data_IF_501116295739
#
_entry.id   IF_501116295739
#
_cell.length_a   1.000
_cell.length_b   1.000
_cell.length_c   1.000
_cell.angle_alpha   90.00
_cell.angle_beta   90.00
_cell.angle_gamma   90.00
#
_symmetry.space_group_name_H-M   'P 1'
#
loop_
_entity.id
_entity.type
_entity.pdbx_description
1 polymer ?
#
# COMPACT_ATOMS: atom_id res chain seq x y z
N UNK A 1 47.27 32.51 -40.14
CA UNK A 1 46.22 33.66 -38.90
C UNK A 1 44.76 33.08 -39.70
N UNK A 2 44.42 31.75 -39.36
CA UNK A 2 43.14 31.52 -39.19
C UNK A 2 43.29 30.04 -38.79
N UNK A 3 42.41 30.28 -37.26
CA UNK A 3 41.44 29.00 -36.33
C UNK A 3 41.77 29.28 -34.76
N UNK A 4 40.88 30.38 -34.62
CA UNK A 4 40.68 31.18 -33.70
C UNK A 4 38.48 30.99 -33.79
N UNK A 5 37.63 29.97 -33.71
CA UNK A 5 36.54 30.25 -33.55
C UNK A 5 35.39 29.19 -33.87
N UNK A 6 35.82 28.48 -32.58
CA UNK A 6 35.08 27.02 -32.25
C UNK A 6 34.44 26.60 -30.99
N UNK A 7 34.73 27.72 -29.62
CA UNK A 7 34.71 27.50 -28.56
C UNK A 7 34.06 28.76 -27.94
N UNK A 8 32.26 28.38 -27.87
CA UNK A 8 31.28 28.98 -27.18
C UNK A 8 30.21 28.04 -27.47
N UNK A 9 29.83 27.13 -28.04
CA UNK A 9 28.09 27.05 -27.94
C UNK A 9 27.72 25.40 -26.87
N UNK A 10 28.43 25.62 -25.56
CA UNK A 10 27.81 24.84 -23.98
C UNK A 10 26.49 25.51 -24.65
N UNK A 11 25.75 25.36 -25.50
CA UNK A 11 24.16 25.94 -25.25
C UNK A 11 24.05 25.35 -23.56
N UNK A 12 23.31 26.17 -22.79
CA UNK A 12 22.91 25.74 -21.38
C UNK A 12 21.43 24.60 -21.75
N UNK A 13 21.92 23.60 -22.24
CA UNK A 13 20.82 22.53 -21.77
C UNK A 13 20.76 22.85 -20.24
N UNK A 14 19.59 23.69 -19.49
CA UNK A 14 18.92 23.90 -18.43
C UNK A 14 18.12 22.52 -18.76
N UNK A 15 19.06 21.70 -18.16
CA UNK A 15 18.37 20.40 -17.41
C UNK A 15 17.23 21.13 -16.35
N UNK A 16 16.32 20.99 -16.84
CA UNK A 16 14.96 20.58 -15.95
C UNK A 16 15.43 19.84 -15.26
N UNK A 17 16.15 19.84 -13.78
CA UNK A 17 16.09 18.83 -13.03
C UNK A 17 14.83 18.14 -12.72
N UNK A 18 14.43 16.86 -13.28
CA UNK A 18 12.64 16.56 -13.00
C UNK A 18 12.55 17.04 -11.20
N UNK A 19 11.14 17.25 -10.99
CA UNK A 19 10.80 17.46 -9.67
C UNK A 19 11.33 16.48 -8.91
N UNK A 20 11.82 16.56 -8.04
CA UNK A 20 12.47 15.85 -7.12
C UNK A 20 10.94 14.60 -6.64
N UNK A 21 10.89 13.84 -6.86
CA UNK A 21 10.12 13.09 -6.22
C UNK A 21 10.09 13.17 -4.49
N UNK A 22 9.21 13.38 -4.30
CA UNK A 22 8.63 13.84 -2.90
C UNK A 22 8.27 12.99 -2.02
N UNK A 23 8.81 11.82 -1.50
CA UNK A 23 8.27 10.66 -0.43
C UNK A 23 7.57 11.57 1.03
N UNK A 24 6.70 11.02 1.56
CA UNK A 24 6.02 11.87 2.33
C UNK A 24 6.99 10.67 4.00
N UNK A 25 6.02 9.23 3.69
CA UNK A 25 6.62 8.52 4.96
C UNK A 25 6.93 7.10 3.98
N UNK A 26 7.14 6.30 4.75
CA UNK A 26 8.27 4.93 4.49
C UNK A 26 8.11 3.90 5.77
N UNK A 27 7.78 2.91 5.35
CA UNK A 27 8.06 1.78 6.20
C UNK A 27 8.42 0.47 5.71
N UNK A 28 9.15 0.17 5.68
CA UNK A 28 9.94 -1.22 5.00
C UNK A 28 10.03 -2.23 6.03
N UNK A 29 9.04 -1.89 7.08
CA UNK A 29 9.59 -2.84 8.71
C UNK A 29 11.23 -3.23 8.60
N UNK A 30 12.00 -2.62 8.70
CA UNK A 30 13.46 -2.94 9.10
C UNK A 30 13.66 -3.38 10.21
N UNK A 31 12.82 -4.02 11.18
CA UNK A 31 12.95 -4.76 12.58
C UNK A 31 13.84 -5.76 12.89
N UNK A 32 13.64 -6.43 13.65
CA UNK A 32 14.75 -7.15 13.57
C UNK A 32 13.64 -8.81 13.48
N UNK A 33 13.75 -9.49 13.02
CA UNK A 33 13.32 -10.80 12.67
C UNK A 33 12.22 -11.81 14.11
N UNK A 34 10.84 -11.43 13.80
CA UNK A 34 9.96 -12.13 14.94
C UNK A 34 9.76 -10.92 16.15
N UNK A 35 10.29 -9.31 15.91
CA UNK A 35 9.73 -8.38 16.51
C UNK A 35 8.33 -8.54 16.37
N UNK A 36 7.56 -7.76 17.81
CA UNK A 36 6.28 -7.36 17.72
C UNK A 36 6.35 -6.12 17.66
N UNK A 37 5.42 -5.59 16.53
CA UNK A 37 5.47 -4.09 16.91
C UNK A 37 4.33 -3.78 16.90
N UNK A 38 4.50 -2.19 17.19
CA UNK A 38 3.60 -1.19 17.86
C UNK A 38 3.76 -1.73 19.86
N UNK A 39 4.20 -2.52 20.66
CA UNK A 39 4.73 -2.54 21.71
C UNK A 39 5.52 -2.20 22.60
N UNK A 40 6.01 -0.77 22.13
CA UNK A 40 6.87 -0.05 23.19
C UNK A 40 7.52 0.76 22.35
N UNK A 41 8.27 2.05 23.36
CA UNK A 41 8.60 3.10 22.99
C UNK A 41 10.27 2.63 22.08
N UNK A 42 10.69 3.35 20.81
CA UNK A 42 11.70 3.33 20.63
C UNK A 42 12.08 2.04 19.57
N UNK A 43 10.90 1.30 19.41
CA UNK A 43 11.54 0.34 18.41
C UNK A 43 11.10 0.27 16.98
N UNK A 44 10.61 1.19 16.55
CA UNK A 44 9.83 2.05 15.64
C UNK A 44 10.93 2.51 14.19
N UNK A 45 10.85 1.83 13.32
CA UNK A 45 11.66 1.68 11.97
C UNK A 45 10.44 2.92 11.10
N UNK A 46 11.11 3.37 9.97
CA UNK A 46 10.37 3.92 8.59
C UNK A 46 10.76 5.56 9.24
N UNK A 47 10.04 6.25 8.31
CA UNK A 47 10.23 8.02 8.07
C UNK A 47 9.23 8.81 8.18
N UNK A 48 8.73 9.67 8.42
CA UNK A 48 7.62 10.32 7.96
C UNK A 48 6.35 10.15 8.81
N UNK A 49 6.13 9.30 10.10
CA UNK A 49 5.33 9.33 10.75
C UNK A 49 5.60 10.21 12.48
N UNK A 50 4.57 10.34 12.42
CA UNK A 50 4.48 11.08 13.76
C UNK A 50 4.06 10.35 14.99
N UNK A 51 4.40 9.01 15.06
CA UNK A 51 4.39 8.34 16.30
C UNK A 51 4.60 6.44 15.81
N UNK A 52 4.20 5.75 17.03
CA UNK A 52 4.68 4.13 16.46
C UNK A 52 3.08 3.99 15.88
N UNK A 53 3.41 2.65 15.83
CA UNK A 53 2.18 1.54 15.03
C UNK A 53 1.55 1.39 16.07
N UNK A 54 -0.16 1.80 16.38
CA UNK A 54 -1.22 1.55 17.51
C UNK A 54 -2.04 0.54 16.98
N UNK A 55 -2.03 0.14 17.83
CA UNK A 55 -2.99 -1.05 17.71
C UNK A 55 -4.61 -0.66 18.25
N UNK A 56 -5.93 -0.94 17.41
CA UNK A 56 -7.31 -0.59 18.28
C UNK A 56 -7.61 -1.17 19.17
N UNK A 57 -7.61 -0.53 19.99
CA UNK A 57 -8.16 -0.51 21.32
C UNK A 57 -9.78 -1.33 21.32
N UNK A 58 -9.95 -1.35 20.79
CA UNK A 58 -11.23 -1.69 20.54
C UNK A 58 -11.50 -3.20 20.22
N UNK A 59 -10.87 -3.64 19.14
CA UNK A 59 -11.22 -5.03 18.57
C UNK A 59 -10.13 -5.34 18.26
N UNK A 60 -8.70 -4.95 18.25
CA UNK A 60 -7.05 -5.27 18.33
C UNK A 60 -6.67 -5.78 18.61
N UNK A 61 -5.63 -6.92 18.78
CA UNK A 61 -5.28 -8.07 19.53
C UNK A 61 -4.04 -7.89 19.81
N UNK A 62 -3.10 -8.32 20.91
CA UNK A 62 -1.78 -8.22 21.51
C UNK A 62 -0.71 -9.06 19.90
N UNK A 63 0.04 -8.55 19.89
CA UNK A 63 1.40 -9.41 19.04
C UNK A 63 0.93 -9.53 17.74
N UNK A 64 -0.26 -9.09 17.23
CA UNK A 64 -0.78 -9.28 16.04
C UNK A 64 -0.37 -8.44 14.56
N UNK A 65 1.05 -7.43 14.31
CA UNK A 65 1.40 -7.06 13.79
C UNK A 65 2.85 -7.58 14.60
N UNK A 66 3.96 -8.03 13.55
CA UNK A 66 4.80 -8.64 13.69
C UNK A 66 6.12 -8.83 12.56
N UNK A 67 6.78 -8.30 12.67
CA UNK A 67 8.05 -8.17 11.28
C UNK A 67 8.74 -9.59 11.67
N UNK A 68 8.49 -10.57 10.21
CA UNK A 68 8.78 -11.56 9.54
C UNK A 68 10.14 -11.12 8.63
N UNK A 69 11.53 -12.35 8.50
CA UNK A 69 12.27 -12.39 8.41
C UNK A 69 12.41 -12.58 6.84
N UNK A 70 12.71 -11.85 5.57
CA UNK A 70 12.95 -11.51 4.04
C UNK A 70 12.12 -10.77 3.73
N UNK A 71 12.24 -9.67 3.35
CA UNK A 71 11.13 -8.78 2.24
C UNK A 71 10.59 -9.01 0.83
N UNK A 72 9.62 -8.48 0.71
CA UNK A 72 8.76 -8.63 -0.22
C UNK A 72 9.71 -8.17 -1.37
N UNK A 73 9.74 -8.78 -3.03
CA UNK A 73 10.40 -8.10 -3.70
C UNK A 73 9.26 -8.20 -5.14
N UNK A 74 8.87 -6.87 -5.86
CA UNK A 74 8.72 -7.06 -6.82
C UNK A 74 9.38 -6.61 -8.17
N UNK A 75 9.19 -7.27 -9.20
CA UNK A 75 9.64 -6.50 -10.54
C UNK A 75 8.39 -6.60 -11.63
N UNK A 76 8.62 -5.50 -12.28
CA UNK A 76 7.56 -5.14 -13.45
C UNK A 76 7.64 -5.98 -14.74
N UNK A 77 6.45 -6.29 -15.04
CA UNK A 77 6.74 -6.66 -17.08
C UNK A 77 7.61 -6.51 -17.67
N UNK A 78 8.08 -5.08 -17.81
CA UNK A 78 9.79 -4.86 -18.02
C UNK A 78 10.92 -4.95 -17.31
N UNK A 79 10.70 -6.04 -16.66
CA UNK A 79 11.93 -6.09 -15.69
C UNK A 79 12.28 -5.68 -15.02
N UNK A 80 11.80 -4.28 -14.50
CA UNK A 80 12.42 -3.21 -13.41
C UNK A 80 11.85 -4.03 -12.12
N UNK A 81 12.74 -3.80 -11.12
CA UNK A 81 12.70 -3.80 -10.11
C UNK A 81 12.23 -2.78 -8.98
N UNK A 82 11.00 -3.07 -7.89
CA UNK A 82 10.66 -1.89 -7.16
C UNK A 82 12.06 -2.02 -6.29
N UNK A 83 12.65 -1.03 -5.87
CA UNK A 83 13.57 -1.27 -4.45
C UNK A 83 12.93 -1.68 -3.22
N UNK A 84 13.24 -2.38 -2.70
CA UNK A 84 12.69 -3.01 -1.16
C UNK A 84 13.89 -3.00 -0.62
N UNK A 85 13.79 -2.57 0.98
CA UNK A 85 14.92 -3.29 2.28
C UNK A 85 13.63 -3.60 3.37
N UNK A 86 14.55 -3.99 4.21
CA UNK A 86 14.06 -5.11 5.36
C UNK A 86 13.45 -5.70 5.41
N UNK A 87 12.51 -6.03 6.58
CA UNK A 87 11.52 -7.56 6.64
C UNK A 87 10.11 -7.02 6.05
N UNK A 88 9.14 -7.76 5.87
CA UNK A 88 7.54 -7.67 5.85
C UNK A 88 6.86 -7.34 7.21
N UNK A 89 5.84 -6.75 7.63
CA UNK A 89 5.35 -6.43 8.40
C UNK A 89 3.60 -7.80 7.93
N UNK A 90 4.15 -8.93 9.50
CA UNK A 90 2.94 -10.20 9.24
C UNK A 90 1.65 -9.70 10.34
N UNK A 91 0.82 -9.05 9.60
CA UNK A 91 -0.94 -8.70 10.57
C UNK A 91 -1.44 -10.34 10.52
N UNK A 92 -1.60 -10.78 11.72
CA UNK A 92 -1.69 -11.89 11.93
C UNK A 92 -2.76 -12.30 13.23
N UNK A 93 -3.94 -12.29 13.37
CA UNK A 93 -4.74 -12.42 14.29
C UNK A 93 -3.84 -13.33 16.06
N UNK A 94 -3.32 -14.20 15.26
CA UNK A 94 -2.73 -15.20 16.40
C UNK A 94 -1.91 -15.84 16.60
N UNK A 95 -0.64 -15.28 16.16
CA UNK A 95 0.86 -16.21 15.41
C UNK A 95 -0.11 -17.01 14.48
N UNK A 96 1.21 -17.89 13.97
CA UNK A 96 0.91 -19.47 13.21
C UNK A 96 -0.26 -20.31 14.08
N UNK A 97 -0.40 -19.85 15.44
CA UNK A 97 -1.27 -20.75 16.44
C UNK A 97 -2.46 -21.02 15.43
N UNK A 98 -2.71 -22.31 15.54
CA UNK A 98 -4.20 -23.06 15.28
C UNK A 98 -5.35 -22.11 15.85
N UNK A 99 -5.99 -21.17 15.37
CA UNK A 99 -7.28 -20.39 16.23
C UNK A 99 -8.73 -21.62 15.98
N UNK A 100 -9.21 -22.39 17.43
CA UNK A 100 -10.25 -22.74 17.46
C UNK A 100 -11.21 -22.53 17.91
N UNK A 101 -10.87 -20.99 18.32
CA UNK A 101 -11.72 -20.61 19.42
C UNK A 101 -12.90 -19.33 19.10
N UNK A 102 -13.16 -19.52 17.64
CA UNK A 102 -14.77 -19.02 17.27
C UNK A 102 -14.96 -17.10 17.56
N UNK A 103 -13.73 -16.75 17.97
CA UNK A 103 -14.36 -15.25 18.17
C UNK A 103 -13.96 -13.98 17.10
N UNK A 104 -14.54 -12.77 17.41
CA UNK A 104 -15.21 -11.99 16.67
C UNK A 104 -13.62 -11.10 16.59
N UNK A 105 -12.65 -11.70 16.61
CA UNK A 105 -10.70 -10.82 16.64
C UNK A 105 -10.39 -10.35 15.38
N UNK A 106 -9.75 -9.15 15.18
CA UNK A 106 -9.28 -8.32 14.24
C UNK A 106 -7.92 -8.13 14.56
N UNK A 107 -6.48 -8.78 13.60
CA UNK A 107 -5.60 -7.72 13.46
C UNK A 107 -5.64 -6.22 13.18
N UNK A 108 -5.89 -5.66 13.88
CA UNK A 108 -6.37 -3.73 13.33
C UNK A 108 -4.94 -2.91 14.02
N UNK A 109 -4.37 -2.40 13.33
CA UNK A 109 -3.34 -1.53 13.74
C UNK A 109 -3.42 -0.06 12.32
N UNK A 110 -2.76 1.03 13.43
CA UNK A 110 -3.25 2.15 12.44
C UNK A 110 -1.29 2.78 12.56
N UNK A 111 -1.06 3.75 11.80
CA UNK A 111 -0.10 4.47 11.96
C UNK A 111 -0.31 5.59 11.48
N UNK A 112 0.04 7.17 12.50
CA UNK A 112 -0.53 8.32 11.71
C UNK A 112 1.11 9.14 11.50
N UNK A 113 1.18 9.72 9.91
CA UNK A 113 1.47 10.59 9.09
C UNK A 113 2.11 11.67 9.91
N UNK A 114 3.54 12.00 9.71
CA UNK A 114 4.10 13.51 10.54
C UNK A 114 3.99 14.53 8.81
N UNK A 115 2.72 15.24 9.67
CA UNK A 115 2.63 15.99 8.38
C UNK A 115 3.48 17.91 8.79
N UNK A 116 3.90 17.89 10.32
CA UNK A 116 4.26 18.72 10.49
C UNK A 116 5.27 19.79 9.82
N UNK A 117 6.34 18.99 9.42
CA UNK A 117 7.09 20.01 7.92
C UNK A 117 6.71 19.95 7.00
N UNK A 118 5.20 19.89 6.52
CA UNK A 118 4.46 20.61 5.84
C UNK A 118 3.55 22.05 6.57
N UNK A 119 3.25 22.06 7.77
CA UNK A 119 2.54 23.21 7.96
C UNK A 119 1.22 22.60 8.05
N UNK A 120 1.16 21.39 8.07
CA UNK A 120 -0.56 20.69 7.57
C UNK A 120 -0.93 19.62 8.70
N UNK A 121 -2.29 19.19 8.67
CA UNK A 121 -2.77 18.60 10.20
C UNK A 121 -3.41 17.25 9.08
N UNK A 122 -3.33 17.21 7.99
CA UNK A 122 -3.57 16.25 7.04
C UNK A 122 -3.56 16.15 5.57
N UNK A 123 -3.80 15.39 4.72
CA UNK A 123 -2.74 14.96 3.48
C UNK A 123 -3.65 16.21 2.38
N UNK A 124 -4.93 16.55 2.46
CA UNK A 124 -6.00 17.64 1.92
C UNK A 124 -5.73 18.98 1.82
N UNK A 125 -4.50 19.02 3.50
CA UNK A 125 -4.10 20.05 3.95
C UNK A 125 -2.91 20.84 2.85
N UNK A 126 -2.50 19.14 2.18
CA UNK A 126 -0.97 19.17 2.04
C UNK A 126 -0.66 19.30 0.35
N UNK A 127 -1.88 19.07 -0.30
CA UNK A 127 -1.91 19.01 -1.83
C UNK A 127 -3.05 19.46 -2.52
N UNK A 128 -4.14 20.09 -1.41
CA UNK A 128 -5.22 21.39 -2.17
C UNK A 128 -5.91 20.68 -2.71
N UNK A 129 -7.63 21.17 -3.04
CA UNK A 129 -8.38 20.64 -3.88
C UNK A 129 -7.74 20.49 -5.04
N UNK A 130 -8.56 18.94 -6.02
CA UNK A 130 -8.15 18.73 -7.31
C UNK A 130 -6.50 18.22 -7.29
N UNK A 131 -5.63 18.31 -6.07
CA UNK A 131 -4.42 17.64 -6.22
C UNK A 131 -4.65 15.69 -5.60
N UNK A 132 -3.60 15.49 -6.03
CA UNK A 132 -3.29 13.98 -5.83
C UNK A 132 -1.83 13.49 -4.88
N UNK A 133 -1.85 13.23 -3.98
CA UNK A 133 -1.34 11.86 -3.32
C UNK A 133 -0.85 10.77 -3.99
N UNK A 134 -0.08 10.08 -3.47
CA UNK A 134 0.17 8.73 -3.93
C UNK A 134 0.60 7.73 -2.60
N UNK A 135 -0.07 6.22 -2.79
CA UNK A 135 0.33 5.13 -1.50
C UNK A 135 1.17 3.97 -2.36
N UNK A 136 1.81 3.34 -1.87
CA UNK A 136 1.91 2.57 -2.34
C UNK A 136 2.36 0.63 -1.20
N UNK A 137 2.16 -0.22 -1.48
CA UNK A 137 2.55 -1.14 -0.78
C UNK A 137 2.57 -2.73 -1.68
N UNK A 138 3.82 -3.57 -0.97
CA UNK A 138 3.26 -5.00 -1.43
C UNK A 138 2.39 -5.78 -0.35
N UNK A 139 1.82 -6.68 -0.77
CA UNK A 139 0.87 -6.89 0.10
C UNK A 139 0.67 -8.19 -0.32
N UNK A 140 1.05 -9.41 0.31
CA UNK A 140 0.77 -10.73 -0.17
C UNK A 140 -0.47 -11.50 1.10
N UNK A 141 -1.11 -11.99 0.30
CA UNK A 141 -2.13 -12.94 1.21
C UNK A 141 -1.68 -14.32 1.98
N UNK A 142 -1.58 -14.50 3.28
CA UNK A 142 -1.23 -15.40 4.22
C UNK A 142 -2.19 -16.13 4.62
N UNK A 143 -1.93 -17.21 5.40
CA UNK A 143 -2.12 -17.44 6.51
C UNK A 143 -2.90 -19.39 5.54
N UNK A 144 -3.71 -20.14 6.04
CA UNK A 144 -4.15 -21.44 6.22
C UNK A 144 -5.36 -21.73 5.59
N UNK A 145 -5.21 -23.00 4.76
CA UNK A 145 -6.28 -23.25 4.27
C UNK A 145 -7.13 -23.87 5.39
N UNK A 146 -8.31 -23.20 5.02
CA UNK A 146 -10.12 -23.43 5.78
C UNK A 146 -10.31 -24.96 5.93
N UNK A 147 -10.83 -25.16 7.31
CA UNK A 147 -11.49 -26.67 6.84
C UNK A 147 -12.71 -26.39 6.48
N UNK A 148 -13.20 -26.85 4.84
CA UNK A 148 -14.00 -26.40 4.37
C UNK A 148 -14.72 -28.44 5.06
N UNK A 149 -16.01 -27.64 5.75
CA UNK A 149 -16.93 -29.10 5.91
C UNK A 149 -17.80 -29.07 4.71
N UNK A 150 -17.17 -29.80 4.14
CA UNK A 150 -17.91 -30.34 2.72
C UNK A 150 -19.35 -31.55 3.37
N UNK A 151 -20.17 -30.96 3.45
CA UNK A 151 -21.49 -31.83 3.60
C UNK A 151 -20.89 -33.17 2.16
N UNK A 152 -20.06 -33.89 2.67
CA UNK A 152 -20.72 -35.50 1.28
C UNK A 152 -21.48 -36.31 1.23
N UNK A 153 -22.46 -36.19 2.06
CA UNK A 153 -23.73 -37.37 2.00
C UNK A 153 -24.49 -36.12 2.18
N UNK A 154 -24.78 -35.23 2.43
CA UNK A 154 -25.90 -34.50 2.88
C UNK A 154 -26.71 -34.97 4.23
N UNK A 155 -26.55 -35.21 4.74
CA UNK A 155 -26.90 -35.69 6.30
C UNK A 155 -26.91 -34.40 6.97
N UNK A 156 -27.33 -34.77 8.42
CA UNK A 156 -27.39 -33.74 9.43
C UNK A 156 -26.18 -33.64 10.31
N UNK A 157 -25.02 -34.54 9.97
CA UNK A 157 -24.25 -34.77 10.25
C UNK A 157 -22.51 -33.76 9.48
N UNK A 158 -22.26 -33.00 10.45
CA UNK A 158 -20.61 -32.66 9.70
C UNK A 158 -19.58 -33.82 9.27
N UNK A 159 -20.02 -33.78 8.01
CA UNK A 159 -18.68 -34.62 7.74
C UNK A 159 -17.16 -34.00 7.47
N UNK A 160 -16.11 -35.28 7.39
CA UNK A 160 -15.16 -34.70 7.26
C UNK A 160 -14.42 -33.42 6.63
N UNK A 161 -13.82 -33.06 7.60
CA UNK A 161 -12.84 -31.45 7.14
C UNK A 161 -11.93 -31.82 6.24
N UNK A 162 -12.06 -31.25 4.96
CA UNK A 162 -11.38 -31.57 4.03
C UNK A 162 -10.44 -29.93 3.70
N UNK A 163 -9.44 -29.79 4.25
CA UNK A 163 -8.50 -28.35 3.93
C UNK A 163 -8.79 -28.41 2.72
N UNK A 164 -9.59 -27.24 2.10
CA UNK A 164 -9.15 -26.78 1.13
C UNK A 164 -8.68 -25.17 1.88
N UNK A 165 -7.25 -24.85 0.45
CA UNK A 165 -7.45 -23.52 0.89
C UNK A 165 -8.32 -22.30 1.01
N UNK A 166 -8.17 -21.57 2.01
CA UNK A 166 -9.69 -20.82 2.33
C UNK A 166 -9.69 -19.74 0.93
N UNK A 167 -10.31 -20.11 0.38
CA UNK A 167 -10.62 -19.26 -0.99
C UNK A 167 -11.11 -17.76 -0.77
N UNK A 168 -11.57 -17.57 0.54
CA UNK A 168 -11.46 -16.14 1.04
C UNK A 168 -11.39 -15.73 2.06
N UNK A 169 -10.60 -15.35 2.34
CA UNK A 169 -9.66 -14.01 3.21
C UNK A 169 -11.04 -13.09 3.26
N UNK A 170 -11.64 -13.38 4.61
CA UNK A 170 -12.39 -12.05 5.20
C UNK A 170 -11.74 -11.02 5.93
N UNK A 171 -12.13 -9.70 5.72
CA UNK A 171 -11.26 -9.00 6.38
C UNK A 171 -9.97 -8.56 6.38
N UNK A 172 -9.41 -9.05 4.93
CA UNK A 172 -8.07 -8.42 4.98
C UNK A 172 -8.01 -6.92 4.04
N UNK A 173 -7.29 -6.31 4.73
CA UNK A 173 -7.10 -4.94 4.04
C UNK A 173 -6.22 -3.64 4.20
N UNK A 174 -5.72 -2.85 3.25
CA UNK A 174 -5.02 -1.66 3.82
C UNK A 174 -6.24 -0.65 3.66
N UNK A 175 -5.70 0.49 5.06
CA UNK A 175 -6.44 1.59 4.99
C UNK A 175 -6.38 2.69 5.05
N UNK A 176 -6.65 3.43 4.50
CA UNK A 176 -6.78 4.97 4.45
C UNK A 176 -7.68 5.53 5.98
N UNK A 177 -6.76 6.56 6.90
CA UNK A 177 -7.35 6.66 8.43
C UNK A 177 -7.35 8.00 8.15
N UNK A 178 -8.75 8.45 9.09
CA UNK A 178 -8.63 9.86 9.48
C UNK A 178 -8.81 10.49 10.61
N UNK A 179 -8.56 11.37 11.34
CA UNK A 179 -8.49 11.34 12.63
C UNK A 179 -7.30 10.07 13.44
N UNK A 180 -6.89 10.81 14.69
CA UNK A 180 -5.70 10.17 14.97
C UNK A 180 -6.18 8.56 15.68
N UNK A 181 -7.21 8.18 15.45
CA UNK A 181 -7.92 6.57 15.59
C UNK A 181 -8.54 5.93 14.48
N UNK A 182 -8.98 4.76 14.59
CA UNK A 182 -9.45 4.06 13.24
C UNK A 182 -10.66 4.16 12.33
N UNK A 183 -10.72 5.93 12.01
CA UNK A 183 -11.58 6.34 11.16
C UNK A 183 -11.22 6.45 9.67
N UNK A 184 -11.72 4.90 9.55
CA UNK A 184 -11.54 3.54 8.57
C UNK A 184 -12.09 4.68 7.66
N UNK A 185 -11.01 5.20 6.40
CA UNK A 185 -12.47 5.95 5.01
C UNK A 185 -12.17 5.20 3.89
N UNK A 186 -11.68 4.62 3.47
CA UNK A 186 -10.93 3.68 2.04
C UNK A 186 -10.20 2.66 2.35
N UNK A 187 -10.90 1.58 2.07
CA UNK A 187 -10.20 0.25 2.36
C UNK A 187 -9.69 -0.31 0.95
N UNK A 188 -8.58 -0.78 0.82
CA UNK A 188 -8.53 -1.45 -0.19
C UNK A 188 -7.48 -2.92 0.17
N UNK A 189 -8.55 -4.39 -0.38
CA UNK A 189 -8.05 -5.32 -0.12
C UNK A 189 -9.46 -6.31 -0.43
N UNK A 190 -9.72 -7.38 0.28
CA UNK A 190 -10.83 -8.01 0.88
C UNK A 190 -11.64 -8.05 2.07
N UNK A 191 -12.15 -6.80 1.79
CA UNK A 191 -13.27 -6.12 2.98
C UNK A 191 -14.69 -6.85 3.34
N UNK A 192 -15.00 -7.41 4.35
CA UNK A 192 -16.03 -7.96 4.61
C UNK A 192 -16.07 -9.55 4.94
N UNK A 193 -17.40 -10.07 4.83
CA UNK A 193 -17.39 -11.36 4.63
C UNK A 193 -17.83 -12.05 3.08
N UNK A 194 -16.87 -11.29 2.41
CA UNK A 194 -17.25 -11.47 0.84
C UNK A 194 -16.61 -13.05 0.60
N UNK A 195 -17.46 -13.73 -0.17
CA UNK A 195 -17.19 -15.04 -0.62
C UNK A 195 -16.67 -14.83 -2.23
N UNK A 196 -16.03 -13.68 -2.39
CA UNK A 196 -15.24 -12.87 -3.87
C UNK A 196 -14.01 -13.16 -3.29
N UNK A 197 -13.28 -14.09 -4.12
CA UNK A 197 -12.00 -13.77 -4.00
C UNK A 197 -10.94 -12.51 -5.12
N UNK A 198 -11.51 -11.67 -4.72
CA UNK A 198 -11.35 -9.91 -5.16
C UNK A 198 -10.91 -9.14 -4.56
N UNK A 199 -9.88 -8.24 -5.35
CA UNK A 199 -9.22 -7.14 -4.95
C UNK A 199 -10.84 -5.82 -5.08
N UNK A 200 -10.84 -5.09 -3.73
CA UNK A 200 -11.90 -4.48 -3.61
C UNK A 200 -11.46 -2.44 -3.12
N UNK A 201 -11.74 -2.22 -3.68
CA UNK A 201 -12.37 -0.65 -2.83
C UNK A 201 -13.20 -0.25 -2.40
N UNK A 202 -13.47 0.10 -1.07
CA UNK A 202 -14.48 0.30 -0.42
C UNK A 202 -14.28 1.53 0.17
N UNK A 203 -15.26 2.45 0.41
CA UNK A 203 -15.38 3.78 1.36
C UNK A 203 -16.16 3.57 2.16
N UNK A 204 -15.83 3.92 3.36
CA UNK A 204 -16.54 3.24 4.71
C UNK A 204 -18.20 4.56 4.60
N UNK A 205 -19.16 3.92 5.18
CA UNK A 205 -20.86 3.91 5.57
C UNK A 205 -21.43 4.51 3.94
N UNK A 206 -20.78 4.25 2.74
CA UNK A 206 -20.96 4.05 1.52
C UNK A 206 -21.89 3.02 1.33
N UNK A 207 -23.53 2.62 1.02
CA UNK A 207 -24.07 1.62 0.92
C UNK A 207 -24.14 1.21 -0.49
N UNK A 208 -22.94 1.94 -1.38
CA UNK A 208 -23.16 1.55 -2.64
C UNK A 208 -21.52 0.20 -2.84
N UNK A 209 -22.28 -0.30 -4.07
CA UNK A 209 -21.49 -1.42 -4.48
C UNK A 209 -19.66 -1.00 -4.75
N UNK A 210 -19.04 -1.94 -3.63
CA UNK A 210 -17.79 -2.05 -3.72
C UNK A 210 -16.82 -1.77 -5.22
N UNK A 211 -15.85 -1.31 -5.33
CA UNK A 211 -15.40 -0.87 -7.04
C UNK A 211 -14.66 -2.71 -6.85
N UNK A 212 -14.85 -3.50 -7.70
CA UNK A 212 -14.05 -5.05 -7.67
C UNK A 212 -13.32 -5.34 -8.63
N UNK A 213 -12.03 -5.95 -8.76
CA UNK A 213 -11.02 -5.60 -9.69
C UNK A 213 -11.11 -7.38 -10.27
N UNK A 214 -10.97 -7.14 -11.36
CA UNK A 214 -10.79 -8.75 -11.65
C UNK A 214 -9.38 -9.32 -11.65
N UNK A 215 -8.32 -8.81 -10.83
CA UNK A 215 -7.19 -9.61 -10.37
C UNK A 215 -7.62 -9.90 -8.79
N UNK A 216 -7.60 -11.78 -9.06
CA UNK A 216 -7.48 -12.47 -7.50
C UNK A 216 -6.87 -12.19 -6.12
N UNK A 217 -7.61 -11.79 -5.12
CA UNK A 217 -7.28 -11.77 -3.66
C UNK A 217 -6.61 -13.08 -3.31
N UNK A 218 -5.76 -13.76 -4.39
CA UNK A 218 -4.94 -14.98 -4.25
C UNK A 218 -3.41 -14.56 -3.26
N UNK A 219 -3.28 -15.66 -2.83
CA UNK A 219 -1.86 -15.90 -2.27
C UNK A 219 -0.82 -15.35 -2.79
N UNK A 220 -0.93 -14.73 -3.84
CA UNK A 220 0.22 -14.31 -4.81
C UNK A 220 0.95 -13.09 -4.39
N UNK A 221 1.74 -12.32 -4.26
CA UNK A 221 1.86 -11.09 -4.06
C UNK A 221 2.07 -10.27 -5.20
N UNK A 222 1.43 -9.20 -4.44
CA UNK A 222 1.03 -7.81 -5.81
C UNK A 222 1.62 -6.86 -5.05
N UNK A 223 2.07 -5.77 -6.10
CA UNK A 223 2.40 -4.33 -5.95
C UNK A 223 1.43 -3.88 -5.49
N UNK A 224 0.68 -2.87 -4.60
CA UNK A 224 -0.66 -2.04 -5.03
C UNK A 224 -0.10 -0.57 -4.84
N UNK A 225 -0.57 0.07 -5.85
CA UNK A 225 -0.22 1.81 -6.06
C UNK A 225 -2.03 1.78 -5.85
N UNK A 226 -1.65 3.16 -5.01
CA UNK A 226 -3.27 3.78 -4.71
C UNK A 226 -3.08 5.62 -4.97
N UNK A 227 -3.82 6.06 -5.74
CA UNK A 227 -3.59 7.22 -5.93
C UNK A 227 -4.91 8.15 -5.46
N UNK A 228 -4.96 9.26 -4.82
CA UNK A 228 -6.09 9.84 -3.93
C UNK A 228 -5.72 11.00 -4.40
N UNK A 229 -6.77 11.63 -5.50
CA UNK A 229 -7.25 12.98 -5.58
C UNK A 229 -8.27 13.45 -4.63
N UNK A 230 -7.75 14.77 -4.35
CA UNK A 230 -8.93 15.36 -3.05
C UNK A 230 -9.52 16.48 -4.00
N UNK A 231 -11.07 15.94 -3.49
CA UNK A 231 -12.05 16.72 -3.81
C UNK A 231 -12.50 18.37 -3.72
N UNK A 232 -13.45 18.81 -3.33
CA UNK A 232 -13.64 19.78 -2.91
C UNK A 232 -15.36 19.18 -2.16
N UNK A 233 -15.51 19.33 -1.06
CA UNK A 233 -16.86 18.73 -0.36
C UNK A 233 -18.08 19.82 -0.01
N UNK A 234 -17.63 20.99 -0.48
CA UNK A 234 -18.82 21.96 -0.58
C UNK A 234 -20.06 21.20 -1.57
N UNK A 235 -20.95 20.55 -1.04
CA UNK A 235 -21.92 20.09 -1.80
C UNK A 235 -22.68 21.27 -2.47
N UNK A 236 -22.77 22.78 -1.82
CA UNK A 236 -23.10 23.72 -2.39
C UNK A 236 -22.46 24.12 -3.69
N UNK A 237 -21.19 24.09 -4.00
CA UNK A 237 -20.50 24.69 -4.27
C UNK A 237 -20.67 24.26 -5.89
N UNK A 238 -20.92 25.04 -6.34
CA UNK A 238 -21.47 24.57 -8.12
C UNK A 238 -20.24 23.44 -9.10
N UNK A 239 -18.86 23.73 -8.47
CA UNK A 239 -17.64 22.91 -8.48
C UNK A 239 -17.65 21.61 -7.87
N UNK A 240 -18.83 21.08 -7.04
CA UNK A 240 -18.27 20.18 -6.48
C UNK A 240 -17.25 18.98 -6.98
N UNK A 241 -16.27 18.48 -6.46
CA UNK A 241 -15.19 17.54 -6.71
C UNK A 241 -15.54 16.28 -5.75
N UNK A 242 -15.95 14.94 -5.63
CA UNK A 242 -15.96 14.10 -4.64
C UNK A 242 -14.63 13.87 -4.75
N UNK A 243 -13.69 13.38 -3.53
CA UNK A 243 -12.72 12.50 -3.67
C UNK A 243 -12.80 11.50 -4.79
N UNK A 244 -11.31 11.07 -4.89
CA UNK A 244 -11.08 10.06 -6.44
C UNK A 244 -10.41 8.92 -5.94
N UNK A 245 -10.40 7.83 -5.59
CA UNK A 245 -9.28 6.98 -5.56
C UNK A 245 -9.11 5.85 -6.75
N UNK A 246 -7.84 5.91 -7.32
CA UNK A 246 -7.79 5.14 -7.85
C UNK A 246 -6.71 3.90 -7.73
N UNK A 247 -6.72 2.93 -8.23
CA UNK A 247 -5.78 1.53 -7.61
C UNK A 247 -5.15 0.70 -8.95
N UNK A 248 -4.16 0.49 -9.13
CA UNK A 248 -3.50 -0.15 -9.63
C UNK A 248 -2.35 -1.69 -8.96
N UNK A 249 -2.76 -2.31 -9.63
CA UNK A 249 -1.84 -4.08 -9.14
C UNK A 249 -1.04 -4.51 -10.19
N UNK A 250 0.26 -4.41 -9.91
CA UNK A 250 0.78 -4.66 -10.42
C UNK A 250 1.08 -4.10 -11.65
N UNK A 251 1.28 -2.57 -11.61
CA UNK A 251 2.00 -1.52 -12.45
C UNK A 251 3.32 -1.73 -12.89
N UNK A 252 3.44 -1.14 -14.06
CA UNK A 252 4.86 -1.00 -14.74
C UNK A 252 5.40 0.20 -13.59
N UNK A 253 6.70 0.16 -13.54
CA UNK A 253 6.94 0.97 -12.61
C UNK A 253 7.48 2.69 -12.66
N UNK A 254 8.20 2.88 -14.43
CA UNK A 254 8.72 4.08 -14.84
C UNK A 254 7.93 5.60 -14.90
N UNK A 255 6.54 4.74 -14.95
CA UNK A 255 5.52 6.36 -15.04
C UNK A 255 4.29 5.73 -14.83
N UNK A 256 3.35 6.81 -13.61
CA UNK A 256 1.96 6.16 -14.33
C UNK A 256 0.78 6.63 -15.49
N UNK A 257 1.34 7.43 -16.35
CA UNK A 257 1.38 7.12 -17.79
C UNK A 257 1.13 6.13 -18.70
N UNK A 258 2.34 5.57 -18.44
CA UNK A 258 2.67 3.86 -18.73
C UNK A 258 2.07 2.55 -17.85
N UNK A 259 1.68 2.90 -16.47
CA UNK A 259 1.07 2.08 -16.03
C UNK A 259 -0.32 1.36 -16.49
N UNK A 260 -0.88 2.00 -17.54
CA UNK A 260 -2.57 2.35 -17.98
C UNK A 260 -2.96 2.81 -17.28
N UNK A 261 -4.82 2.39 -17.59
CA UNK A 261 -5.52 2.44 -16.50
C UNK A 261 -5.63 1.96 -15.62
N UNK A 262 -6.07 2.66 -14.22
CA UNK A 262 -6.38 1.48 -12.91
C UNK A 262 -7.36 0.97 -12.70
N UNK A 263 -6.49 -0.43 -12.48
CA UNK A 263 -7.89 -1.72 -12.09
C UNK A 263 -8.63 -1.65 -10.98
N UNK A 264 -8.54 -0.25 -10.25
CA UNK A 264 -10.21 0.08 -9.56
C UNK A 264 -9.73 1.40 -10.06
N UNK A 265 -11.23 2.08 -9.70
CA UNK A 265 -11.76 3.90 -9.77
C UNK A 265 -12.86 3.70 -8.81
N UNK A 266 -12.67 4.66 -7.63
CA UNK A 266 -14.08 4.84 -6.55
C UNK A 266 -14.04 6.15 -6.38
N UNK A 267 -15.31 6.87 -6.36
CA UNK A 267 -15.27 8.13 -5.54
C UNK A 267 -16.21 7.95 -4.66
N UNK A 268 -15.39 8.97 -3.39
CA UNK A 268 -16.01 8.44 -1.81
C UNK A 268 -16.74 9.84 -2.06
N UNK A 269 -18.10 9.19 -1.95
CA UNK A 269 -19.10 9.67 -1.99
C UNK A 269 -20.22 8.91 -0.28
N UNK A 270 -20.49 9.87 0.97
CA UNK A 270 -21.78 9.50 1.54
C UNK A 270 -23.10 9.50 0.80
N UNK A 271 -23.60 8.54 0.32
CA UNK A 271 -24.96 8.20 -0.38
C UNK A 271 -25.97 8.91 0.89
N UNK A 272 -25.97 9.12 1.33
CA UNK A 272 -27.11 9.66 2.79
C UNK A 272 -26.93 11.28 3.37
N UNK A 273 -25.59 11.51 3.72
CA UNK A 273 -25.39 12.28 4.21
C UNK A 273 -23.99 13.30 3.64
N UNK A 274 -23.63 14.67 4.29
CA UNK A 274 -22.33 15.28 3.15
C UNK A 274 -21.44 14.59 3.27
N UNK A 275 -20.67 14.74 1.78
CA UNK A 275 -19.45 13.88 1.39
C UNK A 275 -18.35 13.95 2.76
N UNK A 276 -17.70 12.79 2.51
CA UNK A 276 -16.87 12.77 3.25
C UNK A 276 -15.66 12.84 2.84
N UNK A 277 -14.92 13.64 3.71
CA UNK A 277 -13.59 14.11 3.59
C UNK A 277 -12.76 12.76 3.86
N UNK A 278 -11.79 12.35 2.76
CA UNK A 278 -10.85 11.60 3.23
C UNK A 278 -9.44 12.06 4.37
N UNK A 279 -9.87 13.54 4.37
CA UNK A 279 -8.68 14.30 5.14
C UNK A 279 -7.55 13.50 5.92
N UNK A 280 -6.77 12.50 5.16
CA UNK A 280 -6.10 11.48 5.56
C UNK A 280 -5.37 12.06 6.42
N UNK A 281 -5.05 11.21 7.59
CA UNK A 281 -4.13 11.59 8.70
C UNK A 281 -3.10 10.52 8.67
N UNK A 282 -3.35 9.15 8.45
CA UNK A 282 -2.84 7.55 9.13
C UNK A 282 -3.19 6.87 8.13
N UNK A 283 -2.36 5.90 7.81
CA UNK A 283 -2.40 4.23 7.37
C UNK A 283 -2.78 3.16 8.34
N UNK A 284 -3.55 2.53 7.77
CA UNK A 284 -3.95 1.39 8.65
C UNK A 284 -3.99 -0.30 8.12
N UNK A 285 -3.40 -1.34 8.73
CA UNK A 285 -3.68 -2.70 8.52
C UNK A 285 -4.65 -3.51 8.91
N UNK A 286 -5.52 -4.30 8.45
CA UNK A 286 -5.96 -5.29 9.10
C UNK A 286 -6.12 -6.49 8.43
N UNK A 287 -6.07 -7.16 9.58
CA UNK A 287 -6.51 -8.60 9.05
C UNK A 287 -7.26 -9.70 10.29
N UNK A 288 -8.12 -10.22 9.72
CA UNK A 288 -9.26 -10.81 10.66
C UNK A 288 -10.30 -11.62 10.36
N UNK A 289 -11.59 -11.86 11.15
CA UNK A 289 -12.56 -12.77 10.87
C UNK A 289 -13.57 -12.43 10.65
N UNK A 290 -13.95 -11.19 11.25
CA UNK A 290 -15.30 -10.16 10.86
C UNK A 290 -16.46 -10.60 11.42
N UNK A 291 -16.67 -11.58 12.52
CA UNK A 291 -17.94 -12.61 13.28
C UNK A 291 -18.44 -13.61 12.17
N UNK A 292 -17.42 -14.05 11.42
CA UNK A 292 -17.69 -15.24 10.06
C UNK A 292 -17.89 -16.64 10.93
N UNK A 293 -17.26 -16.88 12.02
CA UNK A 293 -16.74 -18.23 12.94
C UNK A 293 -16.16 -19.00 11.97
N UNK A 294 -14.91 -18.47 11.12
CA UNK A 294 -13.99 -19.14 10.65
C UNK A 294 -12.73 -18.69 10.83
N UNK A 295 -11.95 -19.16 10.08
CA UNK A 295 -10.15 -18.68 10.76
C UNK A 295 -10.18 -17.11 10.12
N UNK A 296 -9.51 -16.24 10.77
CA UNK A 296 -9.14 -14.85 10.70
C UNK A 296 -8.22 -14.86 9.39
N UNK A 297 -8.29 -13.72 8.07
CA UNK A 297 -7.29 -13.56 7.54
C UNK A 297 -5.88 -12.84 8.10
N UNK A 298 -4.76 -13.89 7.27
CA UNK A 298 -3.48 -13.11 7.38
C UNK A 298 -2.93 -12.78 6.22
N UNK A 299 -2.39 -11.52 6.43
CA UNK A 299 -1.88 -11.22 5.45
C UNK A 299 -0.24 -10.00 5.82
N UNK A 300 0.69 -10.11 5.20
CA UNK A 300 1.91 -9.44 4.77
C UNK A 300 2.13 -8.24 3.80
N UNK A 301 2.54 -7.28 5.06
CA UNK A 301 2.44 -5.94 4.02
C UNK A 301 4.11 -5.79 3.79
N UNK A 302 4.49 -5.54 2.95
CA UNK A 302 5.79 -4.55 2.86
C UNK A 302 5.63 -3.46 2.29
N UNK A 303 6.92 -2.39 2.29
CA UNK A 303 7.26 -1.07 1.63
C UNK A 303 6.31 -0.01 1.30
N UNK A 304 5.45 -0.39 2.16
CA UNK A 304 4.56 0.96 2.30
C UNK A 304 5.15 2.20 2.34
N UNK A 305 4.98 2.81 1.46
CA UNK A 305 5.38 4.49 1.15
C UNK A 305 3.88 5.65 0.99
N UNK A 306 4.09 6.49 1.11
CA UNK A 306 3.33 7.55 0.71
C UNK A 306 4.14 8.96 0.14
N UNK A 307 3.98 9.31 -0.98
CA UNK A 307 4.47 10.61 -1.55
C UNK A 307 3.10 11.61 -2.42
N UNK A 308 4.53 12.46 -2.98
CA UNK A 308 3.32 13.44 -3.62
C UNK A 308 3.68 12.97 -5.24
N UNK A 309 4.34 11.92 -5.66
CA UNK A 309 3.74 11.87 -6.94
C UNK A 309 4.61 9.98 -6.94
N UNK A 310 4.20 9.75 -8.32
CA UNK A 310 4.00 8.36 -8.64
C UNK A 310 5.68 7.30 -8.31
N UNK A 311 7.06 8.75 -8.83
CA UNK A 311 7.98 8.01 -8.54
C UNK A 311 8.60 7.80 -7.20
N UNK A 312 7.97 8.88 -6.17
CA UNK A 312 8.49 8.45 -4.81
C UNK A 312 7.44 7.30 -4.44
N UNK A 313 6.65 7.23 -4.88
CA UNK A 313 6.49 5.21 -4.47
C UNK A 313 6.49 4.45 -5.28
N UNK A 314 6.97 4.34 -6.50
CA UNK A 314 7.54 3.28 -7.13
C UNK A 314 9.16 3.31 -7.27
N UNK A 315 9.68 3.71 -6.68
CA UNK A 315 11.26 4.08 -7.11
C UNK A 315 12.28 2.58 -7.16
N UNK A 316 12.35 3.27 -8.64
CA UNK A 316 13.08 2.04 -9.36
C UNK A 316 14.82 1.88 -8.63
N UNK A 317 15.33 0.59 -8.85
CA UNK A 317 16.55 0.40 -8.79
C UNK A 317 16.90 0.53 -9.85
N UNK A 318 18.51 1.40 -10.06
CA UNK A 318 19.05 1.64 -11.51
C UNK A 318 19.73 0.11 -11.81
N UNK A 319 19.10 -0.48 -12.72
CA UNK A 319 19.91 -1.88 -13.27
C UNK A 319 21.69 -1.24 -13.34
N UNK A 320 22.27 -2.24 -12.38
CA UNK A 320 23.19 -1.80 -12.12
C UNK A 320 24.92 -1.83 -13.42
N UNK A 321 24.06 -2.32 -14.39
CA UNK A 321 24.77 -2.36 -15.73
C UNK A 321 25.25 -0.89 -16.34
N UNK A 322 24.05 -0.22 -16.95
CA UNK A 322 24.25 0.88 -17.39
C UNK A 322 25.30 2.37 -16.73
N UNK A 323 25.23 1.98 -15.16
CA UNK A 323 26.35 3.55 -15.16
C UNK A 323 27.80 3.00 -15.23
N UNK A 324 27.98 1.65 -14.91
CA UNK A 324 29.18 0.31 -15.19
C UNK A 324 29.99 1.04 -16.55
N UNK A 325 28.90 0.49 -17.39
CA UNK A 325 29.05 0.99 -18.49
C UNK A 325 29.11 2.19 -19.52
N UNK A 326 28.93 3.04 -19.05
CA UNK A 326 28.91 4.38 -19.02
C UNK A 326 30.47 4.74 -18.65
N UNK A 327 30.80 4.23 -17.20
CA UNK A 327 31.92 4.28 -16.30
C UNK A 327 33.35 3.57 -17.34
N UNK A 328 33.00 2.58 -18.01
CA UNK A 328 33.31 1.59 -18.47
C UNK A 328 34.39 2.33 -19.76
N UNK A 329 32.62 3.24 -20.94
CA UNK A 329 33.41 3.52 -21.92
C UNK A 329 34.43 5.13 -21.69
N UNK A 330 33.45 5.72 -20.44
CA UNK A 330 34.50 7.07 -20.01
C UNK A 330 36.00 6.76 -19.97
N UNK A 331 36.37 5.68 -19.13
CA UNK A 331 37.68 4.79 -18.80
C UNK A 331 38.50 5.10 -20.54
N UNK A 332 37.58 4.00 -21.02
CA UNK A 332 38.14 3.62 -22.23
C UNK A 332 38.53 4.73 -23.27
N UNK A 333 37.77 5.81 -23.59
CA UNK A 333 38.24 7.02 -24.36
C UNK A 333 39.36 8.23 -23.61
N UNK A 334 39.11 7.81 -22.56
CA UNK A 334 40.31 8.48 -21.75
C UNK A 334 41.70 8.01 -22.05
N UNK A 335 41.90 6.38 -21.97
CA UNK A 335 42.84 5.87 -21.99
C UNK A 335 43.37 5.72 -23.28
N UNK A 336 42.61 5.80 -24.83
CA UNK A 336 42.67 6.04 -25.87
C UNK A 336 42.83 7.80 -26.46
N UNK A 337 43.30 8.76 -25.59
CA UNK A 337 43.44 9.81 -25.64
C UNK A 337 44.90 10.02 -25.33
N UNK A 338 46.02 8.88 -24.43
CA UNK A 338 46.64 8.94 -23.49
C UNK A 338 47.76 7.93 -24.83
N UNK A 339 47.31 7.06 -25.60
CA UNK A 339 48.29 6.69 -26.59
C UNK A 339 48.41 7.68 -27.78
#
# INVERSE_FOLDING_TARGET
MKKLATCLAIAAAAVSAPAAAQLISYEGFDYADGTDIGLGPGTDTGSGWSGEWVRNGSNGVENSLRAIGGGLGYTDANGNALRTSGNYGLVDFNGLAADDAGGTRNAQWYRNLDLSGFGATNMTEVVGVGGSYYQSFIGERRGVSDPLTVDTNNDSIPDQTAFSPNDYARNAHYTVVNGGRLGEIVQVGNNGDSTLDRWKVRAKNVPVDDAVSDIPFAYNQQFVVVKITVGNLDTMDPNFIPDLVEVWFNPVLTSEGLAGSPDLTKFVLDNSISPLDIAQTGVGLLAGNEGGGRRGAVMAFDELRVGLDWESVTPIVPEPCAAALLGLCGLATVARRRR
#
